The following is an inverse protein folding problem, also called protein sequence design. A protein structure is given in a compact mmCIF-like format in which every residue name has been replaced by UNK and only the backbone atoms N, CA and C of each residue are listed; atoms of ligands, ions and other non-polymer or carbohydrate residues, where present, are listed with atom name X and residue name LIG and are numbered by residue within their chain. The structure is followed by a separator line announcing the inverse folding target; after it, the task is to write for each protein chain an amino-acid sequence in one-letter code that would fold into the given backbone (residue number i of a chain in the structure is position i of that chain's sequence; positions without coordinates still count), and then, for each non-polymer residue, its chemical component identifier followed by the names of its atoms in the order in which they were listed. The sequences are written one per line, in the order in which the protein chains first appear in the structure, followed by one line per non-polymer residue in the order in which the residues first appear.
data_IF_146407678942
#
_entry.id   IF_146407678942
#
_cell.length_a   1.000
_cell.length_b   1.000
_cell.length_c   1.000
_cell.angle_alpha   90.00
_cell.angle_beta   90.00
_cell.angle_gamma   90.00
#
_symmetry.space_group_name_H-M   'P 1'
#
loop_
_entity.id
_entity.type
_entity.pdbx_description
1 polymer ?
#
# COMPACT_ATOMS: atom_id res chain seq x y z
N UNK A 1 -8.39 15.38 -7.54
CA UNK A 1 -7.49 13.74 -7.90
C UNK A 1 -8.38 12.83 -8.34
N UNK A 2 -8.03 12.35 -9.37
CA UNK A 2 -8.58 11.23 -10.00
C UNK A 2 -8.57 10.04 -9.15
N UNK A 3 -9.32 9.43 -8.19
CA UNK A 3 -9.83 8.53 -7.28
C UNK A 3 -9.56 7.20 -8.38
N UNK A 4 -8.20 6.01 -7.36
CA UNK A 4 -8.40 4.73 -8.38
C UNK A 4 -9.71 4.24 -8.55
N UNK A 5 -9.90 3.92 -10.04
CA UNK A 5 -10.86 2.82 -10.29
C UNK A 5 -11.17 1.36 -9.69
N UNK A 6 -11.77 1.28 -8.64
CA UNK A 6 -11.71 -0.26 -8.41
C UNK A 6 -11.90 -1.41 -9.63
N UNK A 7 -11.49 -2.58 -9.24
CA UNK A 7 -11.58 -3.52 -10.51
C UNK A 7 -13.01 -3.73 -10.88
N UNK A 8 -13.28 -3.53 -11.96
CA UNK A 8 -14.89 -3.55 -12.62
C UNK A 8 -15.41 -4.79 -12.40
N UNK A 9 -15.21 -5.87 -11.59
CA UNK A 9 -15.97 -6.42 -10.59
C UNK A 9 -15.03 -7.11 -9.84
N UNK A 10 -15.73 -7.56 -8.69
CA UNK A 10 -15.17 -8.75 -7.23
C UNK A 10 -16.36 -9.74 -7.79
N UNK A 11 -15.50 -10.82 -7.15
CA UNK A 11 -16.61 -11.72 -7.04
C UNK A 11 -18.00 -11.70 -5.91
N UNK A 12 -18.66 -12.40 -5.82
CA UNK A 12 -19.51 -11.92 -4.71
C UNK A 12 -19.15 -12.46 -3.43
N UNK A 13 -18.47 -13.66 -2.98
CA UNK A 13 -17.78 -14.32 -2.03
C UNK A 13 -16.41 -13.31 -1.84
N UNK A 14 -16.07 -12.44 -2.15
CA UNK A 14 -14.81 -11.41 -1.79
C UNK A 14 -15.45 -9.91 -1.89
N UNK A 15 -14.86 -9.25 -1.01
CA UNK A 15 -14.10 -7.71 -0.99
C UNK A 15 -13.34 -7.14 -1.04
N UNK A 16 -12.82 -5.87 -1.74
CA UNK A 16 -12.42 -5.43 -2.34
C UNK A 16 -12.21 -4.12 -1.03
N UNK A 17 -11.11 -3.96 -0.23
CA UNK A 17 -10.78 -2.81 0.96
C UNK A 17 -9.69 -2.23 0.47
N UNK A 18 -9.65 -0.86 0.63
CA UNK A 18 -8.40 -0.12 0.48
C UNK A 18 -7.24 -0.24 1.52
N UNK A 19 -6.39 -0.78 2.02
CA UNK A 19 -5.80 -0.80 2.92
C UNK A 19 -5.10 0.25 3.73
N UNK A 20 -4.65 1.02 2.47
CA UNK A 20 -3.64 2.68 2.33
C UNK A 20 -3.78 3.22 1.20
N UNK A 21 -3.93 4.34 1.66
CA UNK A 21 -4.00 5.67 0.66
C UNK A 21 -2.36 5.99 0.47
N UNK A 22 -2.43 6.92 -1.14
CA UNK A 22 -1.31 7.06 -1.49
C UNK A 22 -0.99 8.87 -0.52
N UNK A 23 -1.39 9.25 0.41
CA UNK A 23 -0.88 10.29 1.18
C UNK A 23 0.25 9.53 1.95
N UNK A 24 0.36 8.50 2.58
CA UNK A 24 1.42 7.57 3.34
C UNK A 24 2.46 7.12 2.25
N UNK A 25 1.82 6.63 0.73
CA UNK A 25 2.38 5.38 -0.20
C UNK A 25 2.25 6.55 -1.43
N UNK A 26 3.13 7.68 -1.74
CA UNK A 26 3.08 8.31 -2.91
C UNK A 26 3.55 7.50 -4.08
N UNK A 27 4.24 6.67 -3.74
CA UNK A 27 5.05 5.93 -5.19
C UNK A 27 6.05 4.31 -4.56
N UNK A 28 4.56 3.38 -4.59
CA UNK A 28 5.18 1.86 -3.98
C UNK A 28 5.54 1.89 -5.31
N UNK A 29 6.71 1.19 -5.24
CA UNK A 29 8.13 -0.02 -5.74
C UNK A 29 7.35 -0.94 -5.96
N UNK A 30 7.54 -1.17 -4.73
CA UNK A 30 7.33 -3.22 -4.44
C UNK A 30 6.23 -3.54 -3.35
N UNK A 31 5.86 -4.56 -3.21
CA UNK A 31 5.04 -5.33 -2.03
C UNK A 31 5.26 -6.47 -1.94
N UNK A 32 4.61 -6.93 -0.75
CA UNK A 32 5.22 -8.56 -0.28
C UNK A 32 4.13 -8.85 1.13
N UNK A 33 3.93 -10.42 1.54
CA UNK A 33 3.24 -10.78 2.14
C UNK A 33 4.33 -11.04 3.46
N UNK A 34 4.22 -11.22 4.85
CA UNK A 34 4.73 -11.63 5.55
C UNK A 34 4.01 -12.82 6.24
N UNK A 35 4.29 -13.83 6.38
CA UNK A 35 3.53 -15.23 6.80
C UNK A 35 2.61 -14.65 8.25
N UNK A 36 2.56 -13.74 8.61
CA UNK A 36 2.18 -13.26 9.77
C UNK A 36 0.46 -12.35 9.47
N UNK A 37 0.25 -12.31 8.31
CA UNK A 37 -0.38 -11.17 7.47
C UNK A 37 0.26 -9.85 7.54
N UNK A 38 1.08 -9.45 7.82
CA UNK A 38 1.87 -8.58 7.42
C UNK A 38 2.17 -7.98 6.14
N UNK A 39 2.15 -6.35 5.68
CA UNK A 39 2.45 -6.20 4.14
C UNK A 39 3.70 -5.30 4.24
N UNK A 40 4.55 -5.58 3.82
CA UNK A 40 6.00 -4.84 3.66
C UNK A 40 5.71 -3.70 2.05
N UNK A 41 5.77 -2.52 1.93
CA UNK A 41 6.07 -1.82 0.74
C UNK A 41 7.13 -1.31 0.85
N UNK A 42 7.83 -1.14 -0.31
CA UNK A 42 8.63 -0.06 -0.82
C UNK A 42 8.21 0.69 -1.20
N UNK A 43 8.87 2.06 -0.42
CA UNK A 43 8.42 3.11 -1.08
C UNK A 43 9.69 3.66 -1.76
N UNK A 44 9.81 3.64 -2.94
CA UNK A 44 10.70 4.45 -3.90
C UNK A 44 10.47 6.15 -4.44
N UNK A 45 10.86 7.11 -3.58
CA UNK A 45 10.63 8.25 -3.74
C UNK A 45 11.41 8.74 -4.73
N UNK A 46 12.47 8.05 -5.30
CA UNK A 46 13.71 8.39 -6.06
C UNK A 46 13.69 8.08 -7.53
N UNK A 47 12.02 8.76 -7.61
CA UNK A 47 11.42 9.09 -8.94
C UNK A 47 11.89 10.01 -9.54
N UNK A 48 11.67 10.31 -11.30
CA UNK A 48 12.09 11.05 -12.46
C UNK A 48 12.45 12.33 -12.06
N UNK A 49 11.48 13.05 -10.46
CA UNK A 49 11.06 14.19 -10.04
C UNK A 49 12.28 14.53 -9.33
N UNK A 50 13.31 13.75 -8.31
CA UNK A 50 14.11 13.76 -7.77
C UNK A 50 14.20 14.49 -6.24
N UNK A 51 13.71 13.75 -5.65
CA UNK A 51 13.97 13.13 -3.88
C UNK A 51 14.94 13.30 -3.63
N UNK A 52 16.03 13.04 -4.39
CA UNK A 52 17.83 12.46 -3.65
C UNK A 52 17.79 11.16 -2.97
N UNK A 53 18.49 11.42 -2.43
CA UNK A 53 19.70 9.88 -1.59
C UNK A 53 18.35 9.94 -0.30
N UNK A 54 18.48 8.95 0.29
CA UNK A 54 17.71 8.25 1.18
C UNK A 54 16.41 8.67 1.72
N UNK A 55 15.49 9.02 0.66
CA UNK A 55 14.04 9.19 0.83
C UNK A 55 13.50 7.93 0.32
N UNK A 56 13.70 6.74 -0.22
CA UNK A 56 13.34 5.32 -0.18
C UNK A 56 13.37 5.00 0.86
N UNK A 57 11.86 4.32 1.94
CA UNK A 57 11.45 3.46 2.61
C UNK A 57 11.14 2.19 2.55
N UNK A 58 11.29 1.18 3.68
CA UNK A 58 10.22 0.00 3.50
C UNK A 58 9.43 0.25 4.87
N UNK A 59 7.74 0.26 4.66
CA UNK A 59 6.97 0.61 5.77
C UNK A 59 6.34 -0.94 6.14
N UNK A 60 6.02 -1.33 6.90
CA UNK A 60 5.67 -2.65 7.33
C UNK A 60 4.18 -2.17 8.07
N UNK A 61 2.91 -2.62 7.06
CA UNK A 61 1.65 -2.28 7.70
C UNK A 61 0.93 -3.26 8.25
N UNK A 62 0.50 -3.10 9.39
CA UNK A 62 -0.69 -4.74 10.33
C UNK A 62 -1.64 -4.21 10.43
N UNK A 63 -2.39 -4.85 9.78
CA UNK A 63 -3.90 -4.81 10.37
C UNK A 63 -4.31 -5.95 11.74
N UNK A 64 -4.80 -5.14 12.95
CA UNK A 64 -4.45 -6.03 14.20
C UNK A 64 -6.48 -6.51 14.10
N UNK A 65 -7.17 -6.08 13.75
CA UNK A 65 -8.62 -6.02 14.02
C UNK A 65 -9.16 -6.63 12.58
N UNK A 66 -8.27 -6.61 11.49
CA UNK A 66 -8.93 -7.77 10.46
C UNK A 66 -10.23 -6.97 9.87
N UNK A 67 -10.21 -5.81 9.75
CA UNK A 67 -11.01 -4.81 8.87
C UNK A 67 -10.50 -4.51 8.04
N UNK A 68 -9.05 -4.62 7.25
CA UNK A 68 -8.63 -4.57 5.87
C UNK A 68 -7.72 -3.31 5.76
N UNK A 69 -7.73 -2.43 6.71
CA UNK A 69 -7.17 -1.27 6.97
C UNK A 69 -5.96 -1.23 7.66
N UNK A 70 -4.94 -0.60 7.44
CA UNK A 70 -3.94 -1.38 8.28
C UNK A 70 -3.99 0.11 9.68
N UNK A 71 -3.60 0.09 10.90
CA UNK A 71 -3.16 0.31 11.90
C UNK A 71 -1.99 1.27 12.17
N UNK A 72 -1.16 0.26 11.31
CA UNK A 72 0.14 0.95 11.90
C UNK A 72 1.16 1.21 10.41
#
# INVERSE_FOLDING_TARGET
MRGFAPADSVPDELSLVTMVGPDIFPSPACLCAGADGSVFVGVDLNGSLGKGPDKRRIVKLEDRDKDGVADS
#
